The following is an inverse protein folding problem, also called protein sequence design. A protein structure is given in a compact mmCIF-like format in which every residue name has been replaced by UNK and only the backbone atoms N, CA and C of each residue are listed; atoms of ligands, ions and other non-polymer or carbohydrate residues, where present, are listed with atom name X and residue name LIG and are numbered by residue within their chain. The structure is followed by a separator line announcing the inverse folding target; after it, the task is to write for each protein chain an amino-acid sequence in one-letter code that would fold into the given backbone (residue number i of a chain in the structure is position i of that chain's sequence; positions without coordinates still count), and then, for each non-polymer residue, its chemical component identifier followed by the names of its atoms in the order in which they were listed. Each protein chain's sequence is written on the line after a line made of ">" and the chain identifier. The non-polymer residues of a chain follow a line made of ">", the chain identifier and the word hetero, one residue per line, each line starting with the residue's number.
data_IF_356435050557
#
_entry.id   IF_356435050557
#
_cell.length_a   1.000
_cell.length_b   1.000
_cell.length_c   1.000
_cell.angle_alpha   90.00
_cell.angle_beta   90.00
_cell.angle_gamma   90.00
#
_symmetry.space_group_name_H-M   'P 1'
#
loop_
_entity.id
_entity.type
_entity.pdbx_description
1 polymer ?
#
# COMPACT_ATOMS: atom_id res chain seq x y z
N UNK A 1 2.70 10.08 -9.69
CA UNK A 1 3.67 8.56 -9.45
C UNK A 1 4.19 8.54 -8.85
N UNK A 2 3.80 7.58 -7.31
CA UNK A 2 4.71 7.82 -6.48
C UNK A 2 6.26 7.09 -6.86
N UNK A 3 7.49 7.37 -6.45
CA UNK A 3 8.89 7.21 -6.71
C UNK A 3 9.17 6.38 -5.67
N UNK A 4 8.91 4.86 -6.03
CA UNK A 4 9.43 3.64 -4.98
C UNK A 4 10.79 3.43 -4.79
N UNK A 5 11.82 3.80 -5.57
CA UNK A 5 13.05 3.62 -5.15
C UNK A 5 13.38 4.95 -4.07
N UNK A 6 12.74 5.99 -3.47
CA UNK A 6 13.04 6.31 -1.95
C UNK A 6 12.75 5.40 -0.75
N UNK A 7 11.28 4.93 -0.98
CA UNK A 7 10.94 3.95 -0.04
C UNK A 7 11.58 2.71 -0.02
N UNK A 8 12.19 2.05 -0.94
CA UNK A 8 13.18 1.12 -1.09
C UNK A 8 14.59 1.61 -0.21
N UNK A 9 15.02 2.71 -0.76
CA UNK A 9 16.28 2.97 0.50
C UNK A 9 15.89 3.11 1.81
N UNK A 10 14.70 3.71 2.05
CA UNK A 10 13.87 3.69 3.29
C UNK A 10 14.11 2.22 3.87
N UNK A 11 13.57 1.45 3.65
CA UNK A 11 13.45 -0.32 3.75
C UNK A 11 14.91 -0.85 4.40
N UNK A 12 15.84 -0.73 3.30
CA UNK A 12 17.55 -0.55 3.52
C UNK A 12 17.76 -0.12 5.07
N UNK A 13 17.49 0.91 5.69
CA UNK A 13 17.71 1.51 6.44
C UNK A 13 17.04 1.20 7.71
N UNK A 14 15.40 0.65 7.70
CA UNK A 14 14.31 0.63 8.47
C UNK A 14 13.96 -0.66 7.76
N UNK A 15 14.27 -2.14 8.69
CA UNK A 15 13.94 -3.22 8.03
C UNK A 15 12.47 -3.44 8.23
N UNK A 16 11.42 -2.94 9.84
CA UNK A 16 10.61 -2.98 9.46
C UNK A 16 9.55 -1.72 8.93
N UNK A 17 10.22 -1.36 7.87
CA UNK A 17 8.85 -0.88 7.53
C UNK A 17 8.00 -0.45 6.93
N UNK A 18 6.51 0.84 7.29
CA UNK A 18 5.71 0.30 7.16
C UNK A 18 5.27 1.76 5.79
N UNK A 19 5.21 1.10 4.59
CA UNK A 19 4.59 2.15 3.28
C UNK A 19 3.35 2.07 3.49
N UNK A 20 3.22 4.21 3.39
CA UNK A 20 2.26 4.35 3.30
C UNK A 20 1.84 5.28 2.12
N UNK A 21 0.98 6.12 1.82
CA UNK A 21 0.64 7.03 1.09
C UNK A 21 0.16 6.90 -0.19
N UNK A 22 -1.01 7.00 -0.55
CA UNK A 22 -1.41 7.19 -2.16
C UNK A 22 -1.44 5.79 -2.21
N UNK A 23 -1.48 4.29 -1.54
CA UNK A 23 -1.61 3.00 -1.98
C UNK A 23 -2.82 2.85 -2.11
N UNK A 24 -3.52 1.90 -3.15
CA UNK A 24 -4.53 1.90 -3.80
C UNK A 24 -4.90 0.42 -4.17
N UNK A 25 -6.03 -0.14 -4.46
CA UNK A 25 -6.11 -1.34 -4.76
C UNK A 25 -5.71 -1.77 -6.37
N UNK A 26 -5.40 -0.54 -6.83
CA UNK A 26 -4.65 -0.94 -8.11
C UNK A 26 -3.44 -0.48 -8.24
N UNK A 27 -2.53 -0.27 -7.08
CA UNK A 27 -1.21 -0.04 -7.17
C UNK A 27 -0.05 -0.65 -5.80
N UNK A 28 -1.19 -1.29 -5.12
CA UNK A 28 -0.57 -2.23 -3.96
C UNK A 28 0.70 -2.94 -3.99
N UNK A 29 0.06 -3.75 -4.89
CA UNK A 29 0.84 -4.92 -5.64
C UNK A 29 2.03 -4.55 -5.86
N UNK A 30 2.24 -3.86 -6.81
CA UNK A 30 3.36 -3.61 -7.40
C UNK A 30 4.32 -2.61 -6.40
N UNK A 31 3.80 -1.86 -5.59
CA UNK A 31 4.54 -0.82 -4.69
C UNK A 31 5.26 -2.25 -3.59
N UNK A 32 4.19 -3.09 -3.20
CA UNK A 32 5.05 -3.78 -2.33
C UNK A 32 6.21 -4.90 -3.39
N UNK A 33 6.03 -5.06 -4.45
CA UNK A 33 6.59 -5.23 -5.14
C UNK A 33 8.14 -5.14 -5.51
N UNK A 34 8.28 -3.86 -5.45
CA UNK A 34 9.09 -2.99 -5.87
C UNK A 34 10.17 -2.03 -4.64
N UNK A 35 8.97 -2.21 -3.21
CA UNK A 35 9.98 -1.86 -1.81
C UNK A 35 10.27 -3.27 -0.88
N UNK A 36 9.23 -4.52 -1.11
CA UNK A 36 9.82 -4.98 -0.06
C UNK A 36 8.72 -4.75 1.52
N UNK A 37 7.56 -3.63 1.86
CA UNK A 37 7.83 -3.49 3.36
C UNK A 37 7.12 -4.29 4.13
N UNK A 38 7.63 -4.11 5.41
CA UNK A 38 6.95 -4.89 6.17
C UNK A 38 5.11 -4.75 6.09
N UNK A 39 4.44 -3.37 6.38
CA UNK A 39 3.39 -3.45 6.34
C UNK A 39 3.01 -2.48 5.21
N UNK A 40 1.98 -2.75 4.90
CA UNK A 40 1.12 -1.37 3.77
C UNK A 40 0.56 -0.66 4.77
N UNK A 41 0.32 0.66 4.63
CA UNK A 41 -1.22 1.29 4.88
C UNK A 41 -1.83 2.10 3.90
N UNK A 42 -3.14 2.39 4.11
CA UNK A 42 -4.03 3.07 3.27
C UNK A 42 -5.57 3.29 3.99
N UNK A 43 -5.70 4.47 3.61
CA UNK A 43 -6.93 5.46 4.08
C UNK A 43 -7.86 5.82 2.77
N UNK A 44 -7.55 6.86 2.29
CA UNK A 44 -8.92 7.85 1.59
C UNK A 44 -9.13 6.72 0.36
N UNK A 45 -7.98 6.16 0.03
CA UNK A 45 -8.25 5.41 -1.53
C UNK A 45 -8.97 4.28 -1.63
N UNK A 46 -9.65 4.01 -0.30
CA UNK A 46 -10.20 2.72 0.56
C UNK A 46 -11.65 3.36 1.28
N UNK A 47 -11.92 4.84 0.96
CA UNK A 47 -13.00 5.44 1.43
C UNK A 47 -14.27 5.91 0.23
N UNK A 48 -15.48 5.58 0.31
CA UNK A 48 -16.20 6.28 -0.57
C UNK A 48 -16.13 7.65 -0.86
N UNK A 49 -16.21 8.24 0.64
CA UNK A 49 -16.55 9.97 0.78
C UNK A 49 -15.76 10.11 2.27
N UNK A 50 -15.12 11.33 2.31
CA UNK A 50 -13.97 11.35 3.63
C UNK A 50 -14.68 10.53 5.03
N UNK A 51 -13.77 9.59 5.26
CA UNK A 51 -13.88 8.77 6.83
C UNK A 51 -15.19 7.84 6.79
N UNK A 52 -15.01 7.54 5.78
CA UNK A 52 -16.88 6.42 5.43
C UNK A 52 -15.85 5.04 4.31
N UNK A 53 -15.59 3.99 4.85
CA UNK A 53 -15.11 2.76 4.09
C UNK A 53 -16.01 2.70 2.99
N UNK A 54 -15.08 2.12 1.85
CA UNK A 54 -15.83 1.14 0.78
C UNK A 54 -15.43 -0.14 1.59
N UNK A 55 -16.45 -0.84 1.71
CA UNK A 55 -16.32 -2.47 1.86
C UNK A 55 -15.98 -3.03 0.80
N UNK A 56 -16.41 -2.78 -0.62
CA UNK A 56 -15.31 -3.30 -2.25
C UNK A 56 -14.36 -2.93 -2.39
N UNK A 57 -13.37 -1.74 -1.89
CA UNK A 57 -12.36 -1.18 -2.16
C UNK A 57 -11.75 -1.91 -0.88
N UNK A 58 -12.36 -2.04 -0.14
CA UNK A 58 -11.21 -2.47 1.39
C UNK A 58 -11.39 -4.04 0.72
N UNK A 59 -11.77 -5.13 0.66
CA UNK A 59 -11.81 -6.07 0.02
C UNK A 59 -10.90 -6.25 -1.36
N UNK A 60 -11.53 -5.33 -2.00
CA UNK A 60 -10.07 -5.69 -4.02
C UNK A 60 -8.59 -5.62 -2.85
N UNK A 61 -8.41 -4.32 -1.91
CA UNK A 61 -7.06 -3.61 -1.25
C UNK A 61 -6.78 -5.07 -0.70
N UNK A 62 -7.03 -5.63 0.05
CA UNK A 62 -6.60 -6.87 0.53
C UNK A 62 -6.31 -7.81 -0.02
N UNK A 63 -7.66 -8.26 -0.74
CA UNK A 63 -7.13 -9.28 -1.84
C UNK A 63 -5.76 -8.66 -3.14
N UNK A 64 -5.31 -7.68 -2.72
CA UNK A 64 -4.35 -7.10 -3.95
C UNK A 64 -3.13 -7.44 -2.85
N UNK A 65 -3.22 -7.03 -1.72
CA UNK A 65 -1.98 -7.54 -0.90
C UNK A 65 -1.45 -8.92 -0.60
N UNK A 66 -2.64 -9.94 -0.43
CA UNK A 66 -2.49 -10.98 -0.34
C UNK A 66 -1.91 -11.56 -1.60
N UNK A 67 -2.56 -11.22 -2.91
CA UNK A 67 -1.35 -11.72 -3.79
C UNK A 67 -0.14 -10.93 -4.68
N UNK A 68 -0.03 -10.60 -3.69
CA UNK A 68 1.35 -9.53 -3.95
C UNK A 68 2.47 -10.41 -3.34
N UNK A 69 2.17 -11.25 -1.35
CA UNK A 69 2.98 -11.66 -0.83
C UNK A 69 3.37 -13.31 -1.41
#
# INVERSE_FOLDING_TARGET
>A
TVDWSLARRARELTPKLFLAGGLSPENVAEAIAAVTPYAVDACSSLESTPGRKDAERVRAFINAVRGAC
#
